data_IF_831453554147
#
_entry.id   IF_831453554147
#
_cell.length_a   1.000
_cell.length_b   1.000
_cell.length_c   1.000
_cell.angle_alpha   90.00
_cell.angle_beta   90.00
_cell.angle_gamma   90.00
#
_symmetry.space_group_name_H-M   'P 1'
#
loop_
_entity.id
_entity.type
_entity.pdbx_description
1 polymer ?
#
# COMPACT_ATOMS: atom_id res chain seq x y z
N UNK A 1 25.25 58.83 13.58
CA UNK A 1 25.10 57.66 12.05
C UNK A 1 23.39 58.32 11.89
N UNK A 2 23.37 59.08 11.03
CA UNK A 2 22.36 59.67 9.85
C UNK A 2 21.26 58.93 10.26
N UNK A 3 19.74 59.60 10.70
CA UNK A 3 18.86 58.52 10.92
C UNK A 3 18.13 57.71 9.41
N UNK A 4 18.83 58.43 8.27
CA UNK A 4 17.96 57.43 6.74
C UNK A 4 18.63 56.74 6.79
N UNK A 5 19.95 56.29 7.10
CA UNK A 5 20.79 54.72 7.14
C UNK A 5 20.05 53.55 8.11
N UNK A 6 19.36 54.18 8.80
CA UNK A 6 18.44 53.19 9.79
C UNK A 6 16.82 53.24 9.37
N UNK A 7 16.78 53.77 8.72
CA UNK A 7 15.10 54.01 7.76
C UNK A 7 15.09 52.61 6.98
N UNK A 8 16.67 53.03 5.64
CA UNK A 8 16.83 51.87 4.61
C UNK A 8 17.07 50.60 5.21
N UNK A 9 18.12 50.43 6.27
CA UNK A 9 18.03 49.09 7.14
C UNK A 9 17.08 48.72 7.46
N UNK A 10 16.34 49.21 8.07
CA UNK A 10 15.08 48.51 8.45
C UNK A 10 14.11 48.31 7.12
N UNK A 11 13.75 48.74 6.04
CA UNK A 11 13.28 48.49 4.79
C UNK A 11 13.42 47.06 4.51
N UNK A 12 15.35 47.10 4.56
CA UNK A 12 15.70 46.44 3.75
C UNK A 12 15.66 44.71 4.61
N UNK A 13 15.55 44.97 6.05
CA UNK A 13 15.30 43.67 6.89
C UNK A 13 14.44 43.50 6.44
N UNK A 14 13.08 43.87 6.72
CA UNK A 14 11.98 43.81 6.13
C UNK A 14 11.56 42.89 5.05
N UNK A 15 11.81 43.58 3.67
CA UNK A 15 11.52 42.85 2.68
C UNK A 15 12.36 41.71 2.13
N UNK A 16 13.93 41.62 3.00
CA UNK A 16 14.41 40.22 3.04
C UNK A 16 13.67 39.05 4.06
N UNK A 17 13.20 39.69 5.02
CA UNK A 17 12.42 38.78 5.59
C UNK A 17 11.03 38.33 5.40
N UNK A 18 10.50 38.77 4.34
CA UNK A 18 9.08 38.70 3.65
C UNK A 18 9.64 37.58 2.54
N UNK A 19 10.87 37.60 1.61
CA UNK A 19 11.33 37.10 0.68
C UNK A 19 11.84 35.76 1.63
N UNK A 20 11.83 35.41 2.13
CA UNK A 20 12.68 34.79 3.47
C UNK A 20 11.46 33.58 3.49
N UNK A 21 10.42 33.88 4.15
CA UNK A 21 9.10 33.36 4.57
C UNK A 21 8.41 33.46 3.19
N UNK A 22 8.30 33.51 1.66
CA UNK A 22 7.77 33.22 1.12
C UNK A 22 8.57 31.83 0.49
N UNK A 23 10.23 31.96 0.50
CA UNK A 23 10.55 30.46 -0.01
C UNK A 23 10.36 29.65 1.29
N UNK A 24 10.43 29.70 2.64
CA UNK A 24 10.16 28.84 3.16
C UNK A 24 8.44 28.45 2.81
N UNK A 25 7.65 28.59 2.85
CA UNK A 25 6.43 28.85 2.20
C UNK A 25 6.08 27.73 1.18
N UNK A 26 6.98 28.62 0.28
CA UNK A 26 6.67 27.53 -1.17
C UNK A 26 7.60 26.16 -0.84
N UNK A 27 8.91 25.93 -0.32
CA UNK A 27 9.16 24.70 -0.18
C UNK A 27 8.37 23.76 0.83
N UNK A 28 7.30 24.42 1.93
CA UNK A 28 6.66 23.58 2.57
C UNK A 28 5.46 22.90 2.10
N UNK A 29 5.02 24.14 0.92
CA UNK A 29 4.39 23.67 0.08
C UNK A 29 4.52 22.74 -1.13
N UNK A 30 5.32 22.38 -1.35
CA UNK A 30 6.32 22.09 -2.57
C UNK A 30 6.65 20.19 -1.19
N UNK A 31 6.66 19.94 -0.49
CA UNK A 31 6.86 18.68 0.06
C UNK A 31 5.39 18.39 0.89
N UNK A 32 4.18 19.35 0.76
CA UNK A 32 3.27 18.79 1.47
C UNK A 32 2.57 18.31 0.10
N UNK A 33 2.79 18.89 -0.99
CA UNK A 33 2.28 18.30 -3.03
C UNK A 33 2.69 16.86 -3.11
N UNK A 34 3.95 16.93 -2.70
CA UNK A 34 4.62 15.28 -2.88
C UNK A 34 3.74 14.71 -1.86
N UNK A 35 3.46 14.75 -0.44
CA UNK A 35 3.41 13.76 0.42
C UNK A 35 1.99 13.41 -0.12
N UNK A 36 1.30 14.25 -0.33
CA UNK A 36 -0.14 14.22 -1.00
C UNK A 36 0.10 13.16 -2.33
N UNK A 37 0.74 13.09 -3.44
CA UNK A 37 1.00 12.60 -4.10
C UNK A 37 1.11 11.27 -3.79
N UNK A 38 2.17 11.06 -3.02
CA UNK A 38 2.41 9.50 -2.47
C UNK A 38 1.05 9.03 -1.81
N UNK A 39 0.80 9.76 -0.96
CA UNK A 39 -0.34 9.38 -0.47
C UNK A 39 -1.81 8.64 -1.69
N UNK A 40 -1.98 9.68 -2.67
CA UNK A 40 -2.55 8.95 -3.66
C UNK A 40 -2.26 7.71 -4.43
N UNK A 41 -1.20 7.50 -4.65
CA UNK A 41 0.24 6.41 -5.09
C UNK A 41 -0.21 5.13 -4.04
N UNK A 42 -0.31 5.57 -2.86
CA UNK A 42 -0.50 4.08 -1.48
C UNK A 42 -2.00 4.00 -2.01
N UNK A 43 -3.12 4.72 -2.22
CA UNK A 43 -4.48 4.39 -2.24
C UNK A 43 -4.60 3.77 -3.26
N UNK A 44 -3.80 4.34 -4.89
CA UNK A 44 -3.57 3.85 -6.03
C UNK A 44 -3.12 1.76 -5.93
N UNK A 45 -1.73 2.24 -5.38
CA UNK A 45 -1.37 0.82 -5.38
C UNK A 45 -2.06 -0.49 -4.21
N UNK A 46 -2.94 0.36 -3.61
CA UNK A 46 -3.83 -0.83 -2.77
C UNK A 46 -4.85 -1.79 -4.32
N UNK A 47 -5.81 -0.55 -4.87
CA UNK A 47 -6.69 -0.86 -5.48
C UNK A 47 -5.88 -2.05 -6.50
N UNK A 48 -4.64 -1.72 -7.00
CA UNK A 48 -3.97 -3.00 -7.91
C UNK A 48 -3.93 -4.32 -6.83
N UNK A 49 -3.59 -4.34 -5.77
CA UNK A 49 -3.47 -5.65 -5.08
C UNK A 49 -4.44 -6.47 -4.43
N UNK A 50 -5.84 -5.62 -4.52
CA UNK A 50 -6.70 -5.55 -4.29
C UNK A 50 -7.63 -6.51 -5.35
N UNK A 51 -7.14 -6.07 -7.06
CA UNK A 51 -7.53 -6.82 -7.89
C UNK A 51 -6.06 -8.04 -8.34
N UNK A 52 -5.11 -8.02 -8.08
CA UNK A 52 -4.10 -9.58 -8.14
C UNK A 52 -4.64 -10.60 -7.41
N UNK A 53 -5.26 -10.08 -5.70
CA UNK A 53 -5.78 -10.99 -4.67
C UNK A 53 -6.64 -11.14 -5.55
N UNK A 54 -7.89 -10.87 -5.99
CA UNK A 54 -9.13 -10.99 -6.52
C UNK A 54 -8.72 -11.83 -7.66
N UNK A 55 -7.63 -12.27 -8.22
CA UNK A 55 -7.07 -13.25 -9.72
C UNK A 55 -7.06 -14.05 -8.59
N UNK A 56 -6.23 -14.25 -7.30
CA UNK A 56 -5.55 -15.64 -6.64
C UNK A 56 -7.34 -16.08 -6.50
N UNK A 57 -8.64 -15.65 -6.13
CA UNK A 57 -9.57 -16.06 -5.62
C UNK A 57 -9.61 -17.26 -6.96
N UNK A 58 -9.86 -18.22 -6.31
CA UNK A 58 -10.53 -19.20 -7.94
C UNK A 58 -11.72 -20.21 -7.48
N UNK A 59 -12.14 -20.88 -8.46
CA UNK A 59 -13.43 -21.86 -7.59
C UNK A 59 -12.69 -23.37 -7.36
N UNK A 60 -13.14 -23.81 -6.66
CA UNK A 60 -13.12 -25.10 -6.11
C UNK A 60 -13.13 -26.18 -7.52
N UNK A 61 -11.74 -27.05 -7.78
CA UNK A 61 -11.89 -28.30 -8.64
C UNK A 61 -12.52 -29.49 -8.25
N UNK A 62 -12.21 -29.77 -6.95
CA UNK A 62 -12.61 -30.95 -6.43
C UNK A 62 -13.82 -30.66 -5.14
N UNK A 63 -14.60 -31.69 -5.93
CA UNK A 63 -16.17 -31.57 -5.90
C UNK A 63 -16.58 -30.53 -5.78
N UNK A 64 -16.77 -29.45 -6.61
CA UNK A 64 -17.44 -28.12 -7.09
C UNK A 64 -18.57 -27.69 -6.31
N UNK A 65 -18.70 -27.35 -5.27
CA UNK A 65 -19.94 -26.86 -4.37
C UNK A 65 -21.21 -26.09 -5.46
N UNK A 66 -22.45 -26.32 -4.89
CA UNK A 66 -23.50 -25.80 -5.96
C UNK A 66 -23.60 -24.11 -5.78
N UNK A 67 -22.42 -23.43 -6.23
CA UNK A 67 -22.68 -22.38 -6.29
C UNK A 67 -23.05 -21.85 -7.64
N UNK A 68 -24.12 -20.79 -8.10
CA UNK A 68 -23.96 -20.20 -8.90
C UNK A 68 -22.73 -19.51 -9.94
N UNK A 69 -22.72 -20.68 -10.40
CA UNK A 69 -21.12 -20.28 -11.41
C UNK A 69 -21.65 -19.21 -12.61
N UNK A 70 -22.75 -18.85 -13.15
CA UNK A 70 -22.74 -18.32 -14.21
C UNK A 70 -23.23 -16.82 -13.74
N UNK A 71 -23.73 -16.31 -12.08
CA UNK A 71 -23.38 -15.31 -11.08
C UNK A 71 -22.11 -14.76 -11.34
N UNK A 72 -21.13 -15.79 -10.49
CA UNK A 72 -19.91 -16.11 -10.44
C UNK A 72 -19.10 -15.14 -11.75
N UNK A 73 -19.08 -15.62 -12.75
CA UNK A 73 -18.84 -15.27 -14.15
C UNK A 73 -18.84 -13.80 -14.37
N UNK A 74 -19.98 -13.86 -14.10
CA UNK A 74 -20.90 -12.15 -14.40
C UNK A 74 -20.53 -11.09 -12.91
N UNK A 75 -20.38 -11.14 -12.19
CA UNK A 75 -20.24 -10.60 -11.20
C UNK A 75 -18.33 -10.38 -11.49
N UNK A 76 -17.86 -11.21 -11.68
CA UNK A 76 -15.98 -11.20 -12.07
C UNK A 76 -15.91 -10.05 -13.01
N UNK A 77 -16.84 -10.13 -14.11
CA UNK A 77 -16.81 -9.50 -14.93
C UNK A 77 -17.60 -7.88 -14.59
N UNK A 78 -18.55 -7.39 -14.27
CA UNK A 78 -18.79 -6.23 -13.69
C UNK A 78 -17.58 -5.45 -12.60
N UNK A 79 -16.90 -6.48 -11.74
CA UNK A 79 -15.85 -6.10 -10.96
C UNK A 79 -14.71 -5.75 -11.58
N UNK A 80 -14.43 -6.02 -12.78
CA UNK A 80 -13.05 -5.61 -13.81
C UNK A 80 -13.95 -4.11 -14.51
N UNK A 81 -14.86 -4.49 -15.32
CA UNK A 81 -15.24 -3.24 -15.92
C UNK A 81 -15.36 -2.23 -14.90
N UNK A 82 -15.80 -2.22 -13.72
CA UNK A 82 -15.79 -1.14 -12.51
C UNK A 82 -14.55 -1.00 -12.78
N UNK A 83 -13.57 -1.80 -12.06
CA UNK A 83 -12.08 -1.52 -11.65
C UNK A 83 -11.37 -0.65 -12.95
N UNK A 84 -12.28 -0.57 -13.96
CA UNK A 84 -11.54 -0.07 -15.40
C UNK A 84 -11.75 1.03 -15.53
N UNK A 85 -13.05 1.50 -15.13
CA UNK A 85 -13.93 3.09 -14.87
C UNK A 85 -13.10 3.95 -13.38
N UNK A 86 -13.04 2.98 -12.53
CA UNK A 86 -12.11 3.39 -11.23
C UNK A 86 -10.52 3.98 -11.73
N UNK A 87 -9.77 3.06 -12.17
CA UNK A 87 -8.34 3.65 -12.93
C UNK A 87 -8.54 4.86 -14.03
N UNK A 88 -9.39 4.92 -14.72
CA UNK A 88 -9.51 6.34 -15.30
C UNK A 88 -9.97 7.36 -14.82
N UNK A 89 -10.69 7.32 -13.53
CA UNK A 89 -11.09 8.43 -12.55
C UNK A 89 -9.38 8.77 -11.79
N UNK A 90 -9.17 7.74 -11.08
CA UNK A 90 -7.46 7.86 -10.69
C UNK A 90 -6.61 8.53 -11.31
N UNK A 91 -6.60 8.23 -12.99
CA UNK A 91 -5.61 8.65 -13.55
C UNK A 91 -6.37 10.48 -14.12
N UNK A 92 -7.67 10.91 -14.19
CA UNK A 92 -8.40 12.09 -13.77
C UNK A 92 -7.98 12.91 -12.60
N UNK A 93 -7.72 12.29 -11.10
CA UNK A 93 -7.10 12.72 -10.15
C UNK A 93 -5.92 13.33 -9.95
N UNK A 94 -5.10 12.56 -10.51
CA UNK A 94 -3.77 12.45 -10.56
C UNK A 94 -3.67 13.57 -11.46
N UNK A 95 -4.43 14.17 -12.61
CA UNK A 95 -4.19 15.52 -13.71
C UNK A 95 -4.58 16.13 -12.82
N UNK A 96 -5.97 16.13 -11.88
CA UNK A 96 -6.68 17.73 -11.49
C UNK A 96 -5.43 17.95 -10.46
N UNK A 97 -5.00 17.23 -9.04
CA UNK A 97 -3.79 17.59 -8.61
C UNK A 97 -2.46 17.92 -9.06
N UNK A 98 -1.91 17.76 -10.15
CA UNK A 98 -1.19 18.17 -11.31
C UNK A 98 -1.43 19.67 -11.62
N UNK A 99 -2.59 20.07 -12.19
CA UNK A 99 -2.82 21.09 -12.28
C UNK A 99 -2.97 22.09 -11.43
N UNK A 100 -4.07 22.10 -10.47
CA UNK A 100 -4.70 22.92 -9.56
C UNK A 100 -4.28 22.41 -8.02
N UNK A 101 -3.34 21.57 -7.81
CA UNK A 101 -2.76 21.28 -6.52
C UNK A 101 -3.85 20.52 -5.66
N UNK A 102 -5.26 20.00 -6.19
CA UNK A 102 -6.17 19.72 -5.26
C UNK A 102 -7.10 18.68 -5.95
N UNK A 103 -7.99 17.89 -5.70
CA UNK A 103 -8.95 17.15 -6.33
C UNK A 103 -10.06 17.66 -6.41
N UNK A 104 -11.31 17.76 -7.12
CA UNK A 104 -12.29 18.72 -7.42
C UNK A 104 -13.67 17.84 -6.65
N UNK A 105 -14.33 18.44 -5.78
CA UNK A 105 -15.43 17.95 -5.59
C UNK A 105 -16.14 16.54 -6.07
N UNK A 106 -16.37 16.88 -7.72
CA UNK A 106 -17.15 16.15 -7.82
C UNK A 106 -16.49 14.81 -8.71
N UNK A 107 -14.95 14.87 -8.59
CA UNK A 107 -14.23 14.29 -9.23
C UNK A 107 -14.01 12.83 -7.62
N UNK A 108 -13.97 13.58 -6.33
CA UNK A 108 -13.74 13.09 -5.32
C UNK A 108 -15.12 11.78 -5.28
N UNK A 109 -16.34 12.57 -5.72
CA UNK A 109 -18.19 11.90 -5.42
C UNK A 109 -17.71 10.61 -6.91
N UNK A 110 -17.18 11.44 -7.43
CA UNK A 110 -17.40 10.28 -8.73
C UNK A 110 -16.66 8.74 -8.25
N UNK A 111 -15.21 8.88 -7.94
CA UNK A 111 -14.17 8.43 -7.56
C UNK A 111 -14.62 7.46 -6.32
N UNK A 112 -15.11 7.68 -5.31
CA UNK A 112 -16.32 7.25 -4.03
C UNK A 112 -17.35 6.75 -4.32
N UNK A 113 -18.20 6.89 -5.46
CA UNK A 113 -19.24 6.48 -5.64
C UNK A 113 -18.86 5.25 -6.50
N UNK A 114 -17.68 5.19 -7.30
CA UNK A 114 -16.93 4.15 -8.20
C UNK A 114 -16.32 3.01 -7.04
N UNK A 115 -16.26 3.14 -6.12
CA UNK A 115 -15.83 2.65 -4.87
C UNK A 115 -16.30 1.81 -4.21
N UNK A 116 -17.80 2.71 -4.18
CA UNK A 116 -18.70 1.66 -3.42
C UNK A 116 -19.90 1.28 -4.44
N UNK A 117 -19.71 1.14 -5.81
CA UNK A 117 -19.83 0.38 -6.69
C UNK A 117 -19.21 -0.81 -6.43
N UNK A 118 -18.06 -0.75 -6.50
CA UNK A 118 -17.15 -1.99 -6.30
C UNK A 118 -17.45 -2.92 -5.18
N UNK A 119 -17.66 -2.34 -3.57
CA UNK A 119 -18.01 -2.43 -2.84
C UNK A 119 -19.21 -3.26 -2.61
N UNK A 120 -20.00 -2.82 -3.48
CA UNK A 120 -21.31 -3.44 -3.54
C UNK A 120 -21.78 -4.95 -4.72
N UNK A 121 -20.47 -4.51 -5.60
CA UNK A 121 -20.40 -5.92 -6.58
C UNK A 121 -19.40 -7.11 -5.35
N UNK A 122 -18.63 -6.53 -4.80
CA UNK A 122 -17.64 -7.18 -4.22
C UNK A 122 -18.53 -8.47 -2.85
N UNK A 123 -19.75 -7.44 -2.13
CA UNK A 123 -20.52 -8.21 -1.23
C UNK A 123 -21.55 -8.74 -1.72
N UNK A 124 -22.21 -8.75 -2.88
CA UNK A 124 -22.66 -9.97 -4.27
C UNK A 124 -21.91 -10.78 -4.58
N UNK A 125 -20.67 -10.95 -4.62
CA UNK A 125 -19.89 -11.79 -4.75
C UNK A 125 -19.05 -12.58 -3.70
N UNK A 126 -19.33 -11.99 -2.46
CA UNK A 126 -19.17 -12.53 -1.01
C UNK A 126 -20.53 -13.26 -0.58
N UNK A 127 -21.52 -12.64 -0.76
CA UNK A 127 -22.63 -13.21 -0.52
C UNK A 127 -23.27 -14.82 -1.37
N UNK A 128 -22.57 -14.71 -2.49
CA UNK A 128 -22.67 -15.63 -3.44
C UNK A 128 -21.78 -17.15 -3.07
N UNK A 129 -20.54 -16.39 -2.75
CA UNK A 129 -20.07 -17.74 -1.71
C UNK A 129 -20.20 -18.19 -0.70
N UNK A 130 -21.01 -17.05 -0.19
CA UNK A 130 -21.33 -17.98 1.23
C UNK A 130 -22.48 -18.85 1.08
N UNK A 131 -23.41 -18.71 -0.09
CA UNK A 131 -24.87 -19.16 -0.09
C UNK A 131 -24.25 -20.79 -0.39
N UNK A 132 -22.93 -21.18 -1.04
CA UNK A 132 -22.08 -22.24 -1.24
C UNK A 132 -21.22 -22.84 -0.32
N UNK A 133 -21.27 -22.22 1.22
CA UNK A 133 -20.47 -22.74 2.10
C UNK A 133 -19.27 -22.55 2.07
N UNK A 134 -18.74 -21.51 1.22
CA UNK A 134 -17.20 -21.14 0.89
C UNK A 134 -16.38 -19.94 1.65
N UNK A 135 -16.70 -19.99 2.98
CA UNK A 135 -16.62 -19.10 3.81
C UNK A 135 -15.60 -18.13 4.19
N UNK A 136 -14.28 -18.85 3.73
CA UNK A 136 -12.88 -18.13 2.76
C UNK A 136 -13.16 -17.24 2.12
N UNK A 137 -13.62 -17.46 0.90
CA UNK A 137 -13.60 -16.91 -0.01
C UNK A 137 -14.56 -15.62 -0.11
N UNK A 138 -15.47 -15.69 0.55
CA UNK A 138 -17.06 -14.98 1.21
C UNK A 138 -16.16 -13.90 1.58
N UNK A 139 -15.33 -13.89 2.79
CA UNK A 139 -15.06 -13.64 3.70
C UNK A 139 -13.74 -12.58 2.71
N UNK A 140 -12.69 -13.12 2.05
CA UNK A 140 -11.82 -12.38 1.36
C UNK A 140 -12.68 -11.44 -0.12
N UNK A 141 -13.94 -11.95 -0.41
CA UNK A 141 -14.25 -11.16 -1.05
C UNK A 141 -14.83 -9.64 -0.73
N UNK A 142 -15.65 -9.76 0.62
CA UNK A 142 -16.11 -8.73 1.22
C UNK A 142 -14.87 -7.71 1.82
N UNK A 143 -13.53 -8.22 2.40
CA UNK A 143 -12.43 -7.86 2.53
C UNK A 143 -12.03 -6.70 1.44
N UNK A 144 -12.12 -7.36 0.10
CA UNK A 144 -11.41 -6.57 -0.88
C UNK A 144 -12.34 -5.17 -1.28
N UNK A 145 -13.79 -5.61 -0.98
CA UNK A 145 -14.57 -4.37 -0.98
C UNK A 145 -14.37 -3.14 -0.48
N UNK A 146 -14.50 -3.92 1.39
CA UNK A 146 -14.14 -2.72 2.15
C UNK A 146 -12.79 -1.66 2.45
N UNK A 147 -11.82 -2.46 1.39
CA UNK A 147 -10.32 -1.88 1.43
C UNK A 147 -10.23 -1.00 0.07
N UNK A 148 -11.45 -1.10 -0.94
CA UNK A 148 -10.87 -0.11 -2.01
C UNK A 148 -11.84 0.93 -1.63
N UNK A 149 -12.82 0.96 -0.64
CA UNK A 149 -13.57 2.19 -0.31
C UNK A 149 -12.78 3.17 0.84
N UNK A 150 -11.75 2.22 1.71
CA UNK A 150 -10.47 2.96 2.38
C UNK A 150 -9.64 3.66 1.39
N UNK A 151 -9.16 2.91 0.62
CA UNK A 151 -8.20 3.30 -0.60
C UNK A 151 -8.60 4.31 -1.48
N UNK A 152 -9.77 4.51 -2.15
CA UNK A 152 -10.43 5.35 -2.66
C UNK A 152 -10.00 6.66 -1.84
N UNK A 153 -10.70 6.98 -0.29
CA UNK A 153 -10.63 7.49 0.52
C UNK A 153 -9.91 8.90 0.61
N UNK A 154 -8.32 7.89 0.64
CA UNK A 154 -6.99 8.27 0.56
C UNK A 154 -6.28 9.01 -1.07
N UNK A 155 -7.38 8.42 -1.78
CA UNK A 155 -6.52 9.11 -3.14
C UNK A 155 -7.28 10.11 -3.65
N UNK A 156 -8.63 10.55 -2.97
CA UNK A 156 -8.92 11.46 -3.38
C UNK A 156 -8.83 13.07 -2.20
N UNK A 157 -8.03 12.37 -0.98
CA UNK A 157 -8.39 13.55 0.30
C UNK A 157 -6.55 13.94 -0.30
N UNK A 158 -6.43 15.24 0.39
CA UNK A 158 -4.79 15.25 1.23
C UNK A 158 -4.60 14.39 1.81
N UNK A 159 -3.15 14.10 2.01
CA UNK A 159 -2.45 13.41 3.07
C UNK A 159 -3.18 13.74 4.26
N UNK A 160 -4.29 12.82 4.86
CA UNK A 160 -4.57 12.71 6.55
C UNK A 160 -4.46 11.40 6.88
N UNK A 161 -3.88 11.33 8.46
CA UNK A 161 -3.39 10.23 8.66
C UNK A 161 -4.39 8.97 9.54
N UNK A 162 -5.33 9.56 9.50
CA UNK A 162 -6.80 9.00 9.82
C UNK A 162 -6.88 8.25 8.23
N UNK A 163 -7.15 8.64 7.40
CA UNK A 163 -7.57 7.80 6.15
C UNK A 163 -6.43 6.57 6.11
N UNK A 164 -5.37 6.98 6.02
CA UNK A 164 -4.42 6.29 5.52
C UNK A 164 -4.01 4.79 7.02
N UNK A 165 -4.68 5.46 8.36
CA UNK A 165 -4.59 4.61 9.27
C UNK A 165 -5.80 3.52 8.98
N UNK A 166 -6.74 3.73 8.61
CA UNK A 166 -7.83 2.86 8.68
C UNK A 166 -7.81 2.38 6.66
N UNK A 167 -6.96 3.00 6.01
CA UNK A 167 -6.92 2.01 4.85
C UNK A 167 -5.87 0.91 4.89
N UNK A 168 -4.71 1.49 6.09
CA UNK A 168 -3.90 0.31 6.49
C UNK A 168 -4.50 -0.88 7.06
N UNK A 169 -5.40 -0.63 8.03
CA UNK A 169 -6.37 -1.70 9.03
C UNK A 169 -7.05 -2.28 7.94
N UNK A 170 -7.90 -1.45 7.03
CA UNK A 170 -7.94 -2.41 5.87
C UNK A 170 -7.90 -3.36 5.08
N UNK A 171 -6.22 -3.28 4.63
CA UNK A 171 -5.44 -3.91 3.91
C UNK A 171 -4.91 -5.17 4.83
N UNK A 172 -4.78 -4.96 6.27
CA UNK A 172 -4.26 -6.09 7.26
C UNK A 172 -5.28 -6.67 7.69
N UNK A 173 -6.86 -6.27 7.24
CA UNK A 173 -8.04 -7.54 7.04
C UNK A 173 -8.11 -8.53 6.20
N UNK A 174 -7.68 -7.60 5.12
CA UNK A 174 -7.73 -8.31 3.45
C UNK A 174 -6.43 -9.42 3.64
N UNK A 175 -5.38 -9.00 4.16
CA UNK A 175 -4.16 -10.00 4.18
C UNK A 175 -4.62 -11.61 4.88
N UNK A 176 -5.17 -10.94 6.14
CA UNK A 176 -5.89 -12.13 7.02
C UNK A 176 -6.84 -12.97 6.50
N UNK A 177 -8.12 -12.23 5.59
CA UNK A 177 -8.54 -13.42 4.72
C UNK A 177 -7.89 -14.14 3.32
N UNK A 178 -7.14 -13.10 2.76
CA UNK A 178 -6.37 -13.95 1.75
C UNK A 178 -5.69 -15.18 2.22
N UNK A 179 -4.49 -15.19 3.88
CA UNK A 179 -3.67 -16.25 3.79
C UNK A 179 -4.78 -16.98 4.25
N UNK A 180 -5.78 -16.80 4.95
CA UNK A 180 -6.83 -17.83 5.68
C UNK A 180 -7.34 -18.72 4.33
N UNK A 181 -8.04 -18.27 3.37
CA UNK A 181 -8.20 -18.61 1.84
C UNK A 181 -7.22 -19.30 1.22
N UNK A 182 -6.30 -18.81 1.13
CA UNK A 182 -4.93 -19.40 0.43
C UNK A 182 -4.32 -20.54 1.32
N UNK A 183 -4.53 -20.54 2.54
CA UNK A 183 -4.11 -21.99 3.22
C UNK A 183 -5.07 -22.72 3.28
N UNK A 184 -6.25 -22.71 3.56
CA UNK A 184 -7.53 -23.55 3.35
C UNK A 184 -7.36 -24.30 2.06
N UNK A 185 -7.61 -23.72 0.66
CA UNK A 185 -7.46 -24.27 -0.53
C UNK A 185 -6.70 -25.02 -0.64
N UNK A 186 -5.17 -24.83 -0.28
CA UNK A 186 -3.93 -25.43 -0.57
C UNK A 186 -4.42 -26.82 0.22
N UNK A 187 -4.37 -26.80 2.10
CA UNK A 187 -5.17 -28.18 2.72
C UNK A 187 -6.12 -29.04 1.81
N UNK A 188 -6.55 -28.56 1.44
CA UNK A 188 -8.23 -29.15 0.68
C UNK A 188 -7.00 -29.35 -0.79
N UNK A 189 -6.54 -29.29 -1.19
CA UNK A 189 -5.83 -29.39 -2.97
C UNK A 189 -7.13 -28.84 -3.89
N UNK A 190 -7.77 -27.62 -3.63
CA UNK A 190 -8.97 -26.97 -4.13
C UNK A 190 -8.95 -26.98 -5.58
N UNK A 191 -7.49 -26.05 -5.69
CA UNK A 191 -7.39 -25.37 -7.25
C UNK A 191 -6.79 -26.77 -8.45
N UNK A 192 -7.57 -26.63 -9.90
CA UNK A 192 -7.23 -27.03 -10.61
C UNK A 192 -5.80 -26.83 -11.13
N UNK A 193 -4.92 -28.01 -12.04
CA UNK A 193 -3.96 -27.88 -12.54
C UNK A 193 -3.76 -26.69 -13.24
N UNK A 194 -5.04 -26.40 -14.14
CA UNK A 194 -5.18 -25.08 -15.16
C UNK A 194 -5.31 -23.81 -13.97
N UNK A 195 -5.75 -23.67 -13.07
CA UNK A 195 -5.73 -22.49 -11.86
C UNK A 195 -4.81 -22.64 -11.20
N UNK A 196 -3.81 -23.47 -11.26
CA UNK A 196 -2.42 -23.15 -10.25
C UNK A 196 -1.38 -22.51 -11.31
N UNK A 197 -1.55 -23.23 -12.79
CA UNK A 197 -0.55 -22.46 -14.01
C UNK A 197 -1.19 -20.85 -13.89
N UNK A 198 -2.28 -20.91 -14.26
CA UNK A 198 -2.64 -19.50 -14.83
C UNK A 198 -2.23 -18.40 -13.07
N UNK A 199 -2.03 -19.24 -12.33
CA UNK A 199 -1.59 -18.07 -10.91
C UNK A 199 -0.09 -17.86 -11.13
N UNK A 200 0.56 -19.11 -11.53
CA UNK A 200 1.72 -18.93 -11.81
C UNK A 200 2.58 -17.95 -13.07
N UNK A 201 1.92 -18.37 -13.75
CA UNK A 201 1.97 -17.31 -15.40
C UNK A 201 1.64 -16.25 -15.05
N UNK A 202 0.39 -15.40 -14.72
CA UNK A 202 -0.42 -14.64 -14.88
C UNK A 202 -0.22 -13.57 -13.62
N UNK A 203 -0.17 -13.98 -12.16
CA UNK A 203 -0.73 -13.77 -10.82
C UNK A 203 0.90 -13.03 -10.23
N UNK A 204 2.10 -14.22 -10.24
CA UNK A 204 2.81 -14.35 -10.14
C UNK A 204 3.96 -13.17 -10.66
N UNK A 205 3.75 -13.16 -11.65
CA UNK A 205 4.33 -11.89 -12.25
C UNK A 205 3.80 -10.55 -11.89
N UNK A 206 2.47 -10.47 -11.78
CA UNK A 206 2.35 -9.63 -11.31
C UNK A 206 2.22 -9.20 -10.00
N UNK A 207 2.34 -9.40 -9.06
CA UNK A 207 3.08 -9.38 -7.79
C UNK A 207 4.32 -9.08 -7.64
N UNK A 208 5.45 -9.64 -8.77
CA UNK A 208 6.37 -9.45 -8.80
C UNK A 208 6.87 -7.97 -9.23
N UNK A 209 5.99 -7.57 -10.31
CA UNK A 209 6.33 -6.01 -10.55
C UNK A 209 5.65 -4.94 -9.44
N UNK A 210 4.54 -5.74 -8.65
CA UNK A 210 3.98 -4.46 -7.57
C UNK A 210 5.39 -4.74 -6.78
N UNK A 211 5.94 -5.56 -6.11
CA UNK A 211 6.97 -5.92 -5.61
C UNK A 211 7.95 -4.64 -5.52
N UNK A 212 8.68 -4.58 -6.97
CA UNK A 212 9.64 -3.49 -7.50
C UNK A 212 8.78 -2.31 -7.31
N UNK A 213 7.51 -2.00 -7.74
CA UNK A 213 7.21 -0.95 -7.82
C UNK A 213 7.00 -0.26 -6.19
N UNK A 214 6.68 -1.44 -5.44
CA UNK A 214 6.94 -1.32 -4.01
C UNK A 214 7.76 -0.67 -3.07
N UNK A 215 8.73 -1.05 -3.48
CA UNK A 215 10.47 -1.02 -2.92
C UNK A 215 10.72 0.75 -3.89
N UNK A 216 10.64 0.62 -4.55
CA UNK A 216 10.73 2.15 -5.54
C UNK A 216 9.84 3.60 -4.48
N UNK A 217 8.31 3.04 -4.18
CA UNK A 217 7.72 4.03 -3.64
C UNK A 217 8.18 4.12 -2.27
N UNK A 218 8.73 3.19 -1.55
CA UNK A 218 8.95 3.21 -0.35
C UNK A 218 10.17 3.81 -0.26
N UNK A 219 11.53 3.95 -1.35
CA UNK A 219 12.62 4.48 -1.49
C UNK A 219 12.11 5.72 -1.85
N UNK A 220 11.06 6.57 -2.29
CA UNK A 220 10.59 7.89 -2.67
C UNK A 220 10.19 8.59 -1.34
N UNK A 221 9.11 7.91 -0.44
CA UNK A 221 9.28 8.27 0.52
C UNK A 221 10.01 8.61 1.98
N UNK A 222 11.12 7.49 1.67
CA UNK A 222 12.33 8.13 2.21
C UNK A 222 13.07 9.28 2.34
N UNK A 223 13.06 9.25 0.65
CA UNK A 223 13.65 10.58 0.46
C UNK A 223 12.70 11.91 1.05
N UNK A 224 11.20 11.51 0.37
CA UNK A 224 10.37 12.82 1.47
C UNK A 224 10.80 13.17 2.55
N UNK A 225 10.88 11.71 3.21
CA UNK A 225 11.48 11.76 4.98
C UNK A 225 12.28 12.86 5.00
N UNK A 226 13.55 12.60 4.38
CA UNK A 226 14.65 12.89 4.68
C UNK A 226 14.71 14.46 4.38
N UNK A 227 13.52 15.05 3.60
CA UNK A 227 13.73 16.02 3.13
C UNK A 227 12.92 17.06 3.91
N UNK A 228 11.75 16.86 4.51
CA UNK A 228 11.15 17.20 5.36
C UNK A 228 11.37 17.20 6.78
N UNK A 229 12.57 16.26 7.24
CA UNK A 229 13.69 16.41 8.21
C UNK A 229 14.69 17.47 8.04
N UNK A 230 15.35 17.26 6.76
CA UNK A 230 16.06 18.47 6.82
C UNK A 230 15.92 19.65 6.76
N UNK A 231 13.90 20.35 5.87
CA UNK A 231 13.41 21.11 6.37
C UNK A 231 13.51 21.73 7.53
N UNK A 232 12.75 21.01 8.65
CA UNK A 232 12.67 21.00 9.79
C UNK A 232 13.91 21.31 10.65
N UNK A 233 14.89 21.02 10.74
CA UNK A 233 16.72 21.09 10.78
C UNK A 233 16.87 22.42 10.90
N UNK A 234 16.80 22.98 9.50
CA UNK A 234 17.16 24.39 9.15
C UNK A 234 16.40 24.93 9.51
N UNK A 235 15.32 25.35 9.93
CA UNK A 235 13.75 25.91 10.48
C UNK A 235 14.47 26.19 11.89
N UNK A 236 14.93 25.12 12.59
CA UNK A 236 15.19 25.43 14.15
C UNK A 236 16.52 25.73 14.50
N UNK A 237 17.26 25.67 13.83
CA UNK A 237 18.70 26.28 13.98
C UNK A 237 18.91 27.82 13.44
N UNK A 238 18.26 28.60 13.52
CA UNK A 238 17.96 30.21 13.10
C UNK A 238 17.09 30.57 14.25
N UNK A 239 17.77 31.03 15.61
CA UNK A 239 18.30 31.24 16.54
C UNK A 239 18.21 33.15 16.49
N UNK A 240 17.20 34.01 17.58
CA UNK A 240 17.10 34.96 17.95
C UNK A 240 15.68 35.98 17.49
N UNK A 241 15.11 36.38 18.45
CA UNK A 241 14.65 37.38 18.89
C UNK A 241 13.19 37.91 18.03
N UNK A 242 12.76 37.86 17.59
CA UNK A 242 11.44 38.34 17.06
C UNK A 242 10.52 37.70 16.02
N UNK A 243 11.17 36.99 15.76
CA UNK A 243 10.32 35.76 14.65
C UNK A 243 9.70 34.44 15.26
N UNK A 244 9.36 34.45 16.50
CA UNK A 244 8.86 33.47 17.02
C UNK A 244 7.49 33.13 16.57
N UNK A 245 6.60 34.07 16.62
CA UNK A 245 5.12 33.57 16.20
C UNK A 245 5.14 32.97 14.96
N UNK A 246 5.10 33.77 13.79
CA UNK A 246 5.66 32.67 13.02
C UNK A 246 6.69 31.83 12.44
N UNK A 247 7.15 31.39 13.43
CA UNK A 247 8.42 29.69 13.31
C UNK A 247 7.52 29.30 13.78
N UNK A 248 6.28 29.51 14.83
CA UNK A 248 6.07 28.93 15.81
C UNK A 248 4.63 27.83 15.00
N UNK A 249 4.06 28.90 14.26
CA UNK A 249 3.21 28.47 13.70
C UNK A 249 3.35 27.35 12.26
N UNK A 250 4.55 27.50 11.94
CA UNK A 250 5.41 27.23 10.52
C UNK A 250 6.30 25.66 11.20
N UNK A 251 6.76 25.56 12.23
CA UNK A 251 7.29 24.26 12.89
C UNK A 251 5.96 23.53 13.55
N UNK A 252 4.80 24.25 13.36
CA UNK A 252 3.51 23.17 13.52
C UNK A 252 3.09 22.71 12.58
N UNK A 253 3.27 23.86 11.36
CA UNK A 253 3.27 23.03 10.16
C UNK A 253 3.95 22.13 9.38
N UNK A 254 5.61 22.00 9.57
CA UNK A 254 6.84 20.87 10.09
C UNK A 254 6.52 19.78 10.28
N UNK A 255 6.20 20.09 11.74
CA UNK A 255 5.60 18.74 12.54
C UNK A 255 4.63 17.93 12.23
N UNK A 256 4.15 18.51 12.02
CA UNK A 256 2.36 17.84 11.67
C UNK A 256 2.57 17.13 9.94
N UNK A 257 3.45 18.33 8.85
CA UNK A 257 3.81 17.19 7.78
C UNK A 257 4.37 15.93 7.74
N UNK A 258 5.94 16.00 8.60
CA UNK A 258 6.93 15.33 9.58
C UNK A 258 5.80 13.99 9.44
N UNK A 259 4.93 14.05 10.95
CA UNK A 259 4.19 12.85 11.19
C UNK A 259 3.07 11.67 10.17
N UNK A 260 2.35 13.05 9.34
CA UNK A 260 1.69 12.50 8.28
C UNK A 260 2.47 11.62 7.13
N UNK A 261 4.19 12.08 6.78
CA UNK A 261 4.80 11.47 6.15
C UNK A 261 5.21 10.22 7.01
N UNK A 262 5.35 10.11 7.98
CA UNK A 262 6.14 9.17 8.88
C UNK A 262 5.14 8.17 9.12
N UNK A 263 3.74 8.47 9.07
CA UNK A 263 2.53 7.61 8.64
C UNK A 263 2.41 6.61 7.51
N UNK A 264 2.63 7.85 6.48
CA UNK A 264 2.60 7.26 5.11
C UNK A 264 3.70 6.28 4.60
N UNK A 265 5.31 6.40 5.12
CA UNK A 265 6.12 5.42 5.25
C UNK A 265 6.02 4.06 6.01
N UNK A 266 5.37 4.35 7.08
CA UNK A 266 4.50 3.23 7.84
C UNK A 266 3.74 2.20 7.25
N UNK A 267 2.42 3.02 6.20
CA UNK A 267 1.47 2.41 5.40
C UNK A 267 2.19 1.81 3.98
N UNK A 268 3.26 2.14 3.33
CA UNK A 268 4.38 1.83 2.33
C UNK A 268 5.07 0.71 2.91
N UNK A 269 5.61 0.60 4.24
CA UNK A 269 6.65 -0.77 4.68
C UNK A 269 5.18 -1.61 4.96
N UNK A 270 4.38 -1.50 5.04
CA UNK A 270 3.29 -2.26 5.88
C UNK A 270 2.15 -2.80 4.18
N UNK A 271 2.12 -2.08 3.01
CA UNK A 271 2.26 -2.76 2.04
C UNK A 271 2.83 -3.48 1.23
N UNK A 272 4.39 -3.49 1.25
CA UNK A 272 5.78 -3.78 0.59
C UNK A 272 5.47 -5.58 1.31
N UNK A 273 4.94 -5.37 2.79
CA UNK A 273 5.01 -6.60 3.27
C UNK A 273 4.00 -7.45 3.07
N UNK A 274 2.90 -7.07 2.73
CA UNK A 274 1.60 -7.12 2.17
C UNK A 274 1.58 -8.30 0.84
N UNK A 275 2.89 -7.39 0.01
CA UNK A 275 2.37 -7.87 -1.23
C UNK A 275 3.40 -9.09 -1.31
N UNK A 276 4.64 -8.86 -0.21
CA UNK A 276 5.62 -10.16 -0.01
C UNK A 276 4.50 -11.64 0.41
N UNK A 277 3.69 -11.23 1.69
CA UNK A 277 2.66 -12.00 1.69
C UNK A 277 1.61 -12.48 1.07
N UNK A 278 1.20 -11.98 -0.15
CA UNK A 278 0.31 -12.13 -1.23
C UNK A 278 1.75 -13.13 -1.91
N UNK A 279 2.86 -12.77 -2.18
CA UNK A 279 3.58 -13.72 -3.14
C UNK A 279 3.71 -14.95 -2.44
N UNK A 280 3.67 -14.90 -0.89
CA UNK A 280 3.54 -16.47 -0.70
C UNK A 280 2.25 -17.17 -0.39
N UNK A 281 1.48 -16.24 -0.25
CA UNK A 281 0.25 -17.03 -0.61
C UNK A 281 -0.19 -17.62 -1.96
N UNK A 282 0.32 -16.95 -3.02
CA UNK A 282 0.11 -17.47 -4.73
C UNK A 282 0.71 -18.62 -4.50
N UNK A 283 2.35 -18.81 -4.00
CA UNK A 283 3.36 -19.70 -3.93
C UNK A 283 2.56 -20.92 -3.50
N UNK A 284 1.74 -20.65 -1.84
CA UNK A 284 1.10 -21.81 -1.29
C UNK A 284 0.24 -22.69 -2.21
N UNK A 285 -0.81 -21.60 -3.20
CA UNK A 285 -1.77 -21.81 -3.65
C UNK A 285 -1.63 -22.71 -4.88
N UNK A 286 -0.10 -22.85 -5.37
CA UNK A 286 0.50 -23.50 -6.57
C UNK A 286 1.07 -24.06 -5.71
N UNK A 287 1.50 -24.81 -5.01
CA UNK A 287 2.47 -25.54 -4.62
C UNK A 287 3.97 -25.53 -5.32
N UNK A 288 4.31 -24.28 -5.74
CA UNK A 288 5.87 -23.72 -5.55
C UNK A 288 6.50 -24.10 -4.47
N UNK A 289 7.42 -24.32 -4.43
CA UNK A 289 8.43 -24.03 -2.93
C UNK A 289 8.97 -22.80 -3.73
N UNK A 290 9.16 -21.77 -2.69
CA UNK A 290 9.91 -20.81 -2.82
C UNK A 290 11.07 -20.83 -3.55
N UNK A 291 11.52 -20.44 -4.88
CA UNK A 291 12.71 -20.40 -5.21
C UNK A 291 14.06 -19.93 -4.09
N UNK A 292 15.00 -20.33 -3.77
CA UNK A 292 15.58 -20.18 -2.88
C UNK A 292 16.66 -18.97 -3.58
N UNK A 293 16.28 -17.55 -3.57
CA UNK A 293 16.51 -16.26 -3.47
C UNK A 293 17.13 -15.66 -2.59
N UNK A 294 18.33 -15.83 -1.88
CA UNK A 294 18.92 -14.68 -1.37
C UNK A 294 18.84 -14.40 -0.03
N UNK A 295 18.34 -14.92 1.11
CA UNK A 295 18.56 -14.87 2.11
C UNK A 295 19.60 -13.71 2.51
N UNK A 296 19.53 -12.09 2.75
CA UNK A 296 20.00 -11.38 3.59
C UNK A 296 19.89 -11.90 5.05
N UNK A 297 20.65 -12.77 5.53
CA UNK A 297 21.19 -12.90 6.57
C UNK A 297 22.32 -12.25 6.91
N UNK A 298 22.33 -10.73 7.89
CA UNK A 298 22.90 -9.61 7.98
C UNK A 298 23.38 -10.53 9.44
N UNK A 299 24.21 -11.43 9.94
CA UNK A 299 24.66 -11.40 11.21
C UNK A 299 25.79 -12.43 11.55
N UNK A 300 26.74 -11.21 11.68
CA UNK A 300 28.03 -11.62 11.82
C UNK A 300 28.11 -12.70 12.67
N UNK A 301 28.89 -13.52 13.68
CA UNK A 301 29.30 -14.25 14.50
C UNK A 301 30.07 -15.69 14.77
N UNK A 302 31.18 -15.63 15.17
CA UNK A 302 32.29 -16.64 14.82
C UNK A 302 32.33 -17.95 15.39
N UNK A 303 32.58 -19.66 15.21
CA UNK A 303 32.18 -20.54 15.70
C UNK A 303 32.81 -21.50 16.81
N UNK A 304 31.96 -22.29 17.14
CA UNK A 304 32.92 -23.14 17.79
C UNK A 304 31.90 -24.53 18.27
N UNK A 305 32.19 -25.98 18.19
CA UNK A 305 32.24 -27.07 18.87
C UNK A 305 31.66 -28.40 18.90
N UNK A 306 31.96 -29.32 18.06
CA UNK A 306 32.20 -30.60 18.20
C UNK A 306 30.37 -31.25 18.22
N UNK A 307 30.10 -31.97 17.61
CA UNK A 307 28.94 -32.95 17.78
C UNK A 307 29.15 -33.97 16.26
N UNK A 308 29.72 -35.97 16.94
CA UNK A 308 29.88 -36.50 15.87
C UNK A 308 28.73 -37.52 15.95
N UNK A 309 28.77 -38.16 14.39
CA UNK A 309 27.60 -38.53 14.10
C UNK A 309 27.51 -39.99 14.41
N UNK A 310 26.24 -40.13 14.84
CA UNK A 310 25.71 -41.77 14.77
C UNK A 310 25.85 -42.51 13.83
N UNK A 311 26.50 -43.68 13.64
CA UNK A 311 26.26 -44.59 12.62
C UNK A 311 24.73 -45.51 12.73
N UNK A 312 23.81 -45.50 11.80
CA UNK A 312 22.72 -46.57 12.03
C UNK A 312 22.37 -47.25 10.21
N UNK A 313 23.58 -47.88 10.05
CA UNK A 313 23.49 -48.58 9.08
C UNK A 313 23.68 -50.41 8.72
N UNK A 314 23.36 -51.50 9.67
CA UNK A 314 23.49 -52.46 9.46
C UNK A 314 22.21 -53.11 8.83
N UNK A 315 22.88 -53.63 7.38
CA UNK A 315 22.00 -54.49 6.43
C UNK A 315 21.82 -56.23 7.17
N UNK A 316 20.38 -56.53 6.98
CA UNK A 316 19.94 -57.90 7.28
C UNK A 316 20.31 -59.03 6.17
N UNK A 317 21.49 -60.05 6.54
CA UNK A 317 22.02 -61.29 6.15
C UNK A 317 20.16 -62.22 6.40
N UNK A 318 20.11 -62.97 5.36
CA UNK A 318 18.96 -63.82 5.12
C UNK A 318 18.99 -65.40 6.01
N UNK A 319 18.21 -65.76 6.50
CA UNK A 319 17.94 -67.66 6.65
C UNK A 319 18.88 -68.25 6.85
N UNK A 320 19.23 -68.77 7.92
CA UNK A 320 18.27 -70.57 8.73
C UNK A 320 17.95 -70.52 9.88
#
# INVERSE_FOLDING_TARGET
MPKIIRRHKKTLMTIGLILLLAAIAWAAAELSGQANSMAQDAGSNSAELEMITLDTLKKPSKQPPPCDWQKEKELRHKIAENDAKYKKLIAKTKSEVKSSGKVTEATQDEVLGQANAYKDLQDQYSSMWSACNCKTRSKLAASLGKTRVKSAAVVVSEIDQGKLDEMNAAQEEMKVARREYAKKAAANDELSEADKKDIQANVIPQISNMMTAMMKFVQEIAGLMNEVQQSAQKMSSGGAGGLFNAAKSMVSTGTGLFKKVQTLSTVANNMSKNVEDTMADAQTLTGATPSAGTSSSGGGGLPGGTGLPSPSGMPKLPGS
#
